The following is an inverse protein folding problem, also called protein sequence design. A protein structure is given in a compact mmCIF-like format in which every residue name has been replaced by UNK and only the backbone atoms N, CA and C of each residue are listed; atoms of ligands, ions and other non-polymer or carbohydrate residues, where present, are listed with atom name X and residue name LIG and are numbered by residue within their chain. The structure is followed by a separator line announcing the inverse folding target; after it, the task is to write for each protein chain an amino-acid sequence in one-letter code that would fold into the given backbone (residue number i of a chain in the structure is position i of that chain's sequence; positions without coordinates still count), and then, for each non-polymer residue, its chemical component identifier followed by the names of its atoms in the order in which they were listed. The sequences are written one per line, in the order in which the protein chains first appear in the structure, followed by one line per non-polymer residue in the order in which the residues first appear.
data_IF_053336042010
#
_entry.id   IF_053336042010
#
_cell.length_a   1.000
_cell.length_b   1.000
_cell.length_c   1.000
_cell.angle_alpha   90.00
_cell.angle_beta   90.00
_cell.angle_gamma   90.00
#
_symmetry.space_group_name_H-M   'P 1'
#
loop_
_entity.id
_entity.type
_entity.pdbx_description
1 polymer ?
#
# COMPACT_ATOMS: atom_id res chain seq x y z
N UNK A 1 23.15 9.23 -3.40
CA UNK A 1 23.92 10.11 -3.52
C UNK A 1 23.30 11.19 -2.68
N UNK A 2 23.75 12.03 -1.82
CA UNK A 2 23.23 13.23 -0.97
C UNK A 2 23.33 14.29 -2.53
N UNK A 3 22.04 14.22 -2.40
CA UNK A 3 21.82 15.84 -3.22
C UNK A 3 22.17 16.93 -2.09
N UNK A 4 23.14 17.61 -2.89
CA UNK A 4 23.95 18.75 -2.18
C UNK A 4 22.99 19.95 -2.93
N UNK A 5 21.59 20.06 -2.33
CA UNK A 5 20.46 21.64 -2.41
C UNK A 5 21.17 22.87 -1.71
N UNK A 6 22.18 23.17 -2.20
CA UNK A 6 22.64 24.48 -2.49
C UNK A 6 21.94 25.70 -3.43
N UNK A 7 20.68 25.89 -2.84
CA UNK A 7 19.74 26.68 -3.81
C UNK A 7 19.54 28.02 -2.75
N UNK A 8 19.47 29.34 -3.19
CA UNK A 8 18.41 30.16 -2.60
C UNK A 8 17.23 30.01 -3.11
N UNK A 9 16.22 30.39 -2.72
CA UNK A 9 14.96 30.18 -2.54
C UNK A 9 15.21 31.17 -4.33
N UNK A 10 15.38 32.41 -4.85
CA UNK A 10 15.46 33.13 -5.49
C UNK A 10 16.04 32.74 -6.59
N UNK A 11 16.98 31.60 -6.58
CA UNK A 11 17.76 31.32 -7.56
C UNK A 11 16.97 29.69 -8.89
N UNK A 12 15.88 29.18 -8.15
CA UNK A 12 15.28 27.79 -8.33
C UNK A 12 13.90 28.10 -9.92
N UNK A 13 14.54 27.68 -10.62
CA UNK A 13 13.54 27.98 -11.49
C UNK A 13 12.88 26.59 -11.71
N UNK A 14 11.26 26.67 -11.54
CA UNK A 14 10.63 24.94 -11.49
C UNK A 14 9.87 25.12 -13.05
N UNK A 15 10.49 24.29 -13.81
CA UNK A 15 10.10 24.03 -15.18
C UNK A 15 8.52 23.16 -14.88
N UNK A 16 7.31 24.06 -15.10
CA UNK A 16 5.96 23.79 -14.80
C UNK A 16 5.52 23.00 -15.96
N UNK A 17 4.75 22.09 -15.81
CA UNK A 17 3.98 21.32 -17.01
C UNK A 17 3.03 22.42 -18.24
N UNK A 18 3.03 22.16 -19.01
CA UNK A 18 2.47 23.16 -19.89
C UNK A 18 0.87 23.68 -19.38
N UNK A 19 -0.08 22.63 -18.96
CA UNK A 19 -1.46 22.91 -19.11
C UNK A 19 -1.31 23.81 -17.72
N UNK A 20 -0.71 23.54 -16.38
CA UNK A 20 -0.30 24.30 -15.48
C UNK A 20 0.20 25.72 -15.55
N UNK A 21 1.10 25.80 -16.65
CA UNK A 21 1.55 27.05 -16.81
C UNK A 21 0.01 28.08 -17.61
N UNK A 22 -0.54 26.78 -18.69
CA UNK A 22 -1.69 28.26 -19.32
C UNK A 22 -3.19 28.02 -18.11
N UNK A 23 -3.09 27.16 -16.92
CA UNK A 23 -4.04 27.61 -15.59
C UNK A 23 -3.24 28.82 -15.23
N UNK A 24 -2.28 28.91 -14.75
CA UNK A 24 -1.94 30.09 -13.73
C UNK A 24 -1.94 31.49 -14.67
N UNK A 25 -1.26 31.49 -15.96
CA UNK A 25 -1.26 32.44 -16.86
C UNK A 25 -2.33 32.84 -16.77
N UNK A 26 -4.22 32.30 -17.57
CA UNK A 26 -5.36 32.51 -17.63
C UNK A 26 -5.65 33.11 -16.30
N UNK A 27 -5.37 32.67 -14.97
CA UNK A 27 -5.82 33.69 -14.00
C UNK A 27 -5.35 35.23 -13.80
N UNK A 28 -4.00 35.09 -13.63
CA UNK A 28 -3.17 36.22 -13.86
C UNK A 28 -3.79 37.16 -15.00
N UNK A 29 -3.94 36.61 -16.03
CA UNK A 29 -4.61 37.41 -17.28
C UNK A 29 -5.90 38.20 -16.92
N UNK A 30 -6.52 37.78 -15.42
CA UNK A 30 -8.20 37.98 -15.56
C UNK A 30 -7.63 38.81 -13.83
N UNK A 31 -6.57 38.96 -13.54
CA UNK A 31 -6.35 39.71 -12.38
C UNK A 31 -6.09 39.40 -10.87
N UNK A 32 -6.30 37.93 -10.96
CA UNK A 32 -5.54 37.19 -9.89
C UNK A 32 -4.69 36.45 -9.77
N UNK A 33 -3.98 36.70 -8.52
CA UNK A 33 -2.51 35.84 -8.13
C UNK A 33 -2.73 34.17 -8.45
N UNK A 34 -2.00 33.51 -8.61
CA UNK A 34 -1.99 32.24 -8.85
C UNK A 34 -0.87 31.43 -8.99
N UNK A 35 -0.71 30.64 -8.25
CA UNK A 35 0.36 29.65 -7.60
C UNK A 35 0.45 27.79 -7.43
N UNK A 36 1.19 27.29 -8.32
CA UNK A 36 1.37 26.07 -8.27
C UNK A 36 2.04 25.65 -6.62
N UNK A 37 1.44 24.58 -6.35
CA UNK A 37 1.75 24.43 -4.65
C UNK A 37 1.77 22.91 -4.48
N UNK A 38 2.47 22.53 -3.04
CA UNK A 38 1.88 21.61 -2.08
C UNK A 38 3.16 20.37 -2.96
N UNK A 39 2.42 19.16 -2.72
CA UNK A 39 3.14 17.94 -3.00
C UNK A 39 3.91 18.13 -4.20
N UNK A 40 3.60 18.53 -5.75
CA UNK A 40 4.02 18.50 -6.63
C UNK A 40 5.42 19.59 -6.85
N UNK A 41 5.78 20.99 -6.30
CA UNK A 41 6.19 21.83 -6.02
C UNK A 41 7.85 21.12 -5.40
N UNK A 42 7.42 20.34 -3.81
CA UNK A 42 8.41 19.69 -3.28
C UNK A 42 8.80 18.47 -3.93
N UNK A 43 8.56 17.48 -4.70
CA UNK A 43 8.39 16.36 -5.79
C UNK A 43 9.40 17.04 -6.86
N UNK A 44 9.16 18.17 -7.11
CA UNK A 44 10.09 18.57 -8.47
C UNK A 44 11.16 19.12 -8.28
N UNK A 45 11.35 19.71 -6.39
CA UNK A 45 12.60 20.20 -5.80
C UNK A 45 13.95 18.95 -5.87
N UNK A 46 13.02 18.11 -5.09
CA UNK A 46 13.63 16.61 -4.79
C UNK A 46 13.85 16.08 -5.75
N UNK A 47 13.86 16.48 -7.41
CA UNK A 47 14.13 15.80 -8.29
C UNK A 47 13.71 14.31 -8.21
N UNK A 48 12.17 14.14 -7.87
CA UNK A 48 11.32 13.15 -7.85
C UNK A 48 10.20 13.88 -8.88
N UNK A 49 9.67 12.67 -9.59
CA UNK A 49 8.56 12.83 -11.07
C UNK A 49 7.58 13.68 -9.91
N UNK A 50 7.14 14.68 -10.61
CA UNK A 50 6.12 15.20 -9.69
C UNK A 50 4.69 15.37 -11.24
N UNK A 51 3.64 14.87 -10.40
CA UNK A 51 2.64 14.32 -11.46
C UNK A 51 1.07 15.04 -11.23
N UNK A 52 1.29 15.09 -9.40
CA UNK A 52 -0.14 16.06 -9.11
C UNK A 52 0.15 17.45 -8.60
N UNK A 53 -0.46 18.38 -9.58
CA UNK A 53 0.09 19.87 -9.45
C UNK A 53 -1.49 20.57 -9.27
N UNK A 54 -1.42 20.90 -8.24
CA UNK A 54 -2.26 21.59 -7.44
C UNK A 54 -2.44 22.43 -7.49
N UNK A 55 -2.89 24.15 -7.78
CA UNK A 55 -3.05 25.51 -7.86
C UNK A 55 -3.78 25.83 -6.88
N UNK A 56 -3.29 27.34 -6.16
CA UNK A 56 -4.04 28.08 -5.53
C UNK A 56 -4.36 29.32 -6.02
N UNK A 57 -4.94 29.93 -5.81
CA UNK A 57 -5.22 31.35 -7.01
C UNK A 57 -6.44 31.89 -5.25
N UNK A 58 -6.22 33.47 -5.84
CA UNK A 58 -7.39 34.32 -5.40
C UNK A 58 -8.40 34.63 -5.55
N UNK A 59 -8.64 34.03 -6.82
CA UNK A 59 -10.08 34.15 -7.37
C UNK A 59 -11.28 32.80 -6.68
N UNK A 60 -11.94 33.71 -6.53
CA UNK A 60 -13.17 33.13 -5.32
C UNK A 60 -13.63 31.77 -6.66
N UNK A 61 -14.40 30.59 -6.19
CA UNK A 61 -14.88 29.36 -6.92
C UNK A 61 -15.44 30.06 -8.53
N UNK A 62 -17.13 30.84 -8.15
CA UNK A 62 -17.74 31.18 -8.78
C UNK A 62 -16.65 32.26 -10.07
N UNK A 63 -15.49 32.79 -9.68
CA UNK A 63 -14.85 33.75 -10.84
C UNK A 63 -14.24 32.49 -11.44
N UNK A 64 -13.51 32.15 -10.59
CA UNK A 64 -12.36 30.53 -11.48
C UNK A 64 -13.35 30.34 -12.59
N UNK A 65 -14.79 29.80 -12.05
CA UNK A 65 -15.62 29.34 -13.14
C UNK A 65 -16.20 30.13 -14.20
N UNK A 66 -15.93 31.48 -14.27
CA UNK A 66 -16.16 32.65 -15.36
C UNK A 66 -15.07 32.52 -15.98
N UNK A 67 -13.78 32.27 -15.55
CA UNK A 67 -12.24 32.54 -15.84
C UNK A 67 -12.28 31.13 -16.88
N UNK A 68 -12.99 30.28 -16.60
CA UNK A 68 -12.74 28.77 -17.16
C UNK A 68 -13.93 28.33 -18.25
N UNK A 69 -14.64 29.48 -18.59
CA UNK A 69 -16.19 29.23 -18.93
C UNK A 69 -16.39 28.18 -20.01
N UNK A 70 -15.07 28.45 -20.99
CA UNK A 70 -15.00 27.53 -21.95
C UNK A 70 -14.46 26.14 -21.85
N UNK A 71 -14.70 25.59 -20.82
CA UNK A 71 -13.77 24.12 -20.43
C UNK A 71 -14.84 23.49 -19.26
N UNK A 72 -14.48 22.15 -19.13
CA UNK A 72 -14.92 21.75 -17.95
C UNK A 72 -14.64 21.61 -16.55
N UNK A 73 -15.52 22.09 -15.66
CA UNK A 73 -15.52 22.31 -14.66
C UNK A 73 -16.30 21.48 -13.66
N UNK A 74 -15.62 20.69 -12.88
CA UNK A 74 -15.99 19.72 -11.76
C UNK A 74 -16.20 20.14 -10.72
N UNK A 75 -17.23 20.91 -10.23
CA UNK A 75 -17.68 21.73 -8.59
C UNK A 75 -17.67 20.64 -7.08
N UNK A 76 -17.34 19.41 -7.51
CA UNK A 76 -17.05 18.03 -6.29
C UNK A 76 -16.40 19.07 -4.92
N UNK A 77 -15.76 20.10 -4.99
CA UNK A 77 -15.19 20.76 -4.02
C UNK A 77 -15.35 21.57 -3.33
N UNK A 78 -16.50 22.40 -4.05
CA UNK A 78 -17.16 24.07 -3.99
C UNK A 78 -16.77 24.46 -3.14
N UNK A 79 -17.33 23.57 -1.75
CA UNK A 79 -17.38 24.23 -0.51
C UNK A 79 -16.37 24.66 0.22
N UNK A 80 -15.54 23.66 0.13
CA UNK A 80 -14.04 23.86 0.56
C UNK A 80 -13.46 24.95 -0.40
N UNK A 81 -13.96 25.40 -1.30
CA UNK A 81 -13.30 26.53 -2.48
C UNK A 81 -11.81 26.00 -3.74
N UNK A 82 -12.53 24.53 -3.57
CA UNK A 82 -11.95 23.97 -4.87
C UNK A 82 -12.57 23.82 -6.03
N UNK A 83 -12.30 23.95 -7.03
CA UNK A 83 -13.11 23.35 -8.19
C UNK A 83 -11.38 22.70 -9.55
N UNK A 84 -12.00 21.89 -9.72
CA UNK A 84 -11.34 20.93 -10.86
C UNK A 84 -11.88 21.43 -12.39
N UNK A 85 -10.68 21.98 -12.85
CA UNK A 85 -10.84 22.63 -14.56
C UNK A 85 -10.09 21.10 -15.13
N UNK A 86 -10.58 20.84 -16.27
CA UNK A 86 -10.11 19.83 -16.96
C UNK A 86 -9.51 20.54 -18.62
N UNK A 87 -8.48 20.72 -18.43
CA UNK A 87 -7.52 21.20 -19.82
C UNK A 87 -6.73 20.07 -20.18
N UNK A 88 -7.13 20.03 -21.48
CA UNK A 88 -6.54 19.15 -22.55
C UNK A 88 -6.65 17.48 -22.07
N UNK A 89 -7.48 17.48 -21.67
CA UNK A 89 -8.36 16.13 -20.89
C UNK A 89 -6.97 15.64 -19.53
N UNK A 90 -6.47 16.93 -18.95
CA UNK A 90 -6.03 16.59 -17.59
C UNK A 90 -6.65 17.04 -16.66
N UNK A 91 -6.62 16.84 -15.70
CA UNK A 91 -7.86 17.32 -14.40
C UNK A 91 -6.40 18.23 -13.78
N UNK A 92 -7.04 19.62 -13.51
CA UNK A 92 -6.41 20.52 -12.33
C UNK A 92 -7.41 21.01 -11.18
N UNK A 93 -6.86 21.06 -10.15
CA UNK A 93 -7.47 21.54 -8.68
C UNK A 93 -7.12 22.77 -8.54
N UNK A 94 -8.21 23.22 -8.52
CA UNK A 94 -7.95 25.04 -8.24
C UNK A 94 -8.25 25.51 -6.76
N UNK A 95 -7.56 25.44 -6.01
CA UNK A 95 -8.53 25.67 -4.86
C UNK A 95 -8.31 27.02 -4.47
N UNK A 96 -9.25 28.13 -3.64
CA UNK A 96 -9.51 29.68 -3.71
C UNK A 96 -8.39 29.63 -2.08
N UNK A 97 -7.51 30.63 -2.21
CA UNK A 97 -6.42 31.08 -0.58
C UNK A 97 -8.02 31.17 0.26
N UNK A 98 -7.48 30.43 1.49
CA UNK A 98 -8.56 30.24 2.61
C UNK A 98 -7.86 30.22 3.78
N UNK A 99 -8.52 30.65 4.92
CA UNK A 99 -8.02 30.46 6.13
C UNK A 99 -9.48 29.84 6.87
N UNK A 100 -8.55 28.72 7.82
CA UNK A 100 -9.60 27.23 8.22
C UNK A 100 -9.65 28.14 9.64
N UNK A 101 -10.93 28.40 10.55
CA UNK A 101 -11.10 28.17 11.64
C UNK A 101 -12.26 27.37 12.51
N UNK A 102 -12.12 27.20 14.06
CA UNK A 102 -13.12 26.14 14.32
C UNK A 102 -12.67 24.59 13.79
N UNK A 103 -12.69 23.67 14.59
CA UNK A 103 -12.33 22.12 14.49
C UNK A 103 -13.31 21.22 14.98
N UNK A 104 -13.95 21.67 15.50
CA UNK A 104 -15.20 20.63 16.51
C UNK A 104 -14.90 18.96 16.27
N UNK A 105 -14.73 18.21 15.07
CA UNK A 105 -14.58 17.45 15.09
C UNK A 105 -13.02 16.55 14.71
N UNK A 106 -12.23 17.34 15.22
CA UNK A 106 -11.19 17.43 14.61
C UNK A 106 -10.45 17.23 12.98
N UNK A 107 -11.47 16.96 12.07
CA UNK A 107 -11.31 16.96 10.86
C UNK A 107 -11.61 18.54 9.87
N UNK A 108 -13.33 18.66 9.99
CA UNK A 108 -13.67 19.85 9.09
C UNK A 108 -13.93 21.08 9.82
N UNK A 109 -12.73 22.44 8.82
CA UNK A 109 -13.17 23.22 9.56
C UNK A 109 -14.69 24.20 9.97
N UNK A 110 -15.13 24.69 11.28
CA UNK A 110 -16.67 24.69 11.29
C UNK A 110 -16.46 26.30 10.22
N UNK A 111 -15.52 26.85 10.05
CA UNK A 111 -15.61 27.88 9.41
C UNK A 111 -14.47 28.10 8.81
N UNK A 112 -14.84 28.44 6.94
CA UNK A 112 -13.84 28.68 5.78
C UNK A 112 -14.03 29.93 5.34
N UNK A 113 -13.50 31.04 5.40
CA UNK A 113 -13.14 32.46 4.51
C UNK A 113 -12.24 31.86 3.84
N UNK A 114 -12.91 32.55 2.85
CA UNK A 114 -11.56 33.21 1.36
C UNK A 114 -11.04 34.58 1.71
N UNK A 115 -9.87 34.19 1.76
CA UNK A 115 -8.83 35.23 2.06
C UNK A 115 -7.92 35.65 0.03
N UNK A 116 -7.32 36.52 0.45
CA UNK A 116 -6.71 37.48 -0.66
C UNK A 116 -5.12 37.13 -0.67
N UNK A 117 -4.74 36.80 0.65
CA UNK A 117 -3.46 36.74 1.21
C UNK A 117 -2.93 34.80 0.47
N UNK A 118 -2.18 34.58 0.53
CA UNK A 118 -0.91 34.00 0.15
C UNK A 118 -0.66 33.08 1.12
N UNK A 119 -0.36 33.65 2.54
CA UNK A 119 0.46 33.83 3.45
C UNK A 119 -0.66 32.81 4.19
N UNK A 120 -1.76 33.18 4.41
CA UNK A 120 -2.79 32.40 5.42
C UNK A 120 -2.92 31.41 4.48
N UNK A 121 -3.30 30.73 3.06
CA UNK A 121 -3.25 29.28 2.48
C UNK A 121 -2.33 28.90 2.89
N UNK A 122 -1.16 29.24 2.65
CA UNK A 122 -0.13 28.31 3.15
C UNK A 122 0.49 27.95 4.87
N UNK A 123 -0.39 28.93 5.58
CA UNK A 123 0.12 28.57 6.98
C UNK A 123 -1.02 27.35 7.37
N UNK A 124 -2.30 26.92 7.13
CA UNK A 124 -3.15 26.37 7.05
C UNK A 124 -2.88 25.04 6.62
N UNK A 125 -1.79 24.53 5.78
CA UNK A 125 -0.90 22.94 5.31
C UNK A 125 -0.64 22.65 6.74
N UNK A 126 -0.19 21.37 6.47
CA UNK A 126 0.17 20.15 7.17
C UNK A 126 1.70 20.52 7.88
N UNK A 127 2.50 20.73 6.49
CA UNK A 127 4.05 20.59 6.98
C UNK A 127 4.76 21.58 6.03
N UNK A 128 5.95 22.17 6.59
CA UNK A 128 6.74 22.94 5.68
C UNK A 128 6.86 23.04 4.50
N UNK A 129 7.64 21.76 4.32
CA UNK A 129 8.18 21.00 2.96
C UNK A 129 6.70 20.96 2.40
N UNK A 130 5.46 20.97 2.07
CA UNK A 130 4.55 21.48 1.18
C UNK A 130 3.82 22.22 1.75
N UNK A 131 4.39 23.57 1.87
CA UNK A 131 4.05 25.10 2.10
C UNK A 131 4.50 25.88 1.32
N UNK A 132 5.23 25.32 0.17
CA UNK A 132 5.71 25.87 -0.99
C UNK A 132 4.45 26.33 -2.31
N UNK A 133 4.86 27.42 -2.34
CA UNK A 133 3.71 27.98 -3.64
C UNK A 133 5.34 28.50 -4.78
N UNK A 134 4.95 28.34 -6.15
CA UNK A 134 5.56 29.00 -7.15
C UNK A 134 4.88 29.02 -8.22
N UNK A 135 5.60 30.51 -8.20
CA UNK A 135 4.65 30.85 -10.46
C UNK A 135 6.04 31.41 -11.37
N UNK A 136 6.02 31.54 -12.63
CA UNK A 136 6.61 32.25 -13.33
C UNK A 136 7.92 33.44 -12.86
N UNK A 137 6.84 34.21 -12.57
CA UNK A 137 6.89 35.97 -12.16
C UNK A 137 7.47 36.00 -11.00
N UNK A 138 6.79 35.32 -9.98
CA UNK A 138 7.45 35.75 -8.46
C UNK A 138 8.67 34.41 -7.86
N UNK A 139 8.74 33.28 -9.13
CA UNK A 139 9.98 32.59 -8.38
C UNK A 139 8.87 31.47 -7.49
N UNK A 140 10.04 30.89 -6.54
CA UNK A 140 9.63 30.25 -5.26
C UNK A 140 9.22 30.76 -4.32
N UNK A 141 8.16 30.96 -3.79
CA UNK A 141 7.93 31.55 -2.12
C UNK A 141 7.76 30.16 -1.23
N UNK A 142 8.71 30.30 -0.30
CA UNK A 142 9.22 29.60 0.78
C UNK A 142 8.61 30.50 2.56
N UNK A 143 7.78 30.41 2.92
CA UNK A 143 7.23 31.96 3.82
C UNK A 143 7.36 30.87 5.53
N UNK A 144 8.05 29.66 5.08
CA UNK A 144 7.55 28.78 6.80
C UNK A 144 8.42 28.15 6.72
N UNK A 145 10.03 27.63 5.90
CA UNK A 145 11.28 27.29 5.95
C UNK A 145 11.47 26.02 5.48
N UNK A 146 10.65 25.64 4.25
CA UNK A 146 10.20 24.64 3.85
C UNK A 146 11.58 23.52 3.19
N UNK A 147 12.04 24.84 2.29
CA UNK A 147 13.58 24.63 1.48
C UNK A 147 14.81 24.25 3.27
N UNK A 148 14.88 24.88 3.71
CA UNK A 148 15.68 24.64 4.81
C UNK A 148 15.19 22.88 5.08
N UNK A 149 14.28 22.49 5.71
CA UNK A 149 13.38 21.42 6.00
C UNK A 149 13.81 20.34 5.13
N UNK A 150 13.74 20.95 3.28
CA UNK A 150 13.68 19.67 2.33
C UNK A 150 15.63 19.31 2.33
N UNK A 151 16.18 20.33 2.73
CA UNK A 151 17.80 20.37 2.61
C UNK A 151 18.32 19.39 4.12
N UNK A 152 17.56 19.50 4.75
CA UNK A 152 17.88 18.96 6.57
C UNK A 152 17.09 17.27 6.36
N UNK A 153 16.32 17.13 5.57
CA UNK A 153 15.40 15.92 5.91
C UNK A 153 14.72 15.70 6.60
N UNK A 154 13.59 16.93 7.09
CA UNK A 154 13.12 17.11 8.06
C UNK A 154 11.59 17.21 8.11
N UNK A 155 10.58 16.26 8.30
CA UNK A 155 8.57 17.00 8.37
C UNK A 155 8.71 17.59 9.82
N UNK A 156 8.30 18.76 9.12
CA UNK A 156 7.87 19.78 10.31
C UNK A 156 6.40 20.60 10.27
N UNK A 157 5.64 20.30 10.80
CA UNK A 157 4.53 21.36 11.06
C UNK A 157 4.66 22.65 10.44
N UNK A 158 3.29 23.08 9.85
CA UNK A 158 3.70 24.74 9.18
C UNK A 158 3.14 25.56 11.05
N UNK A 159 3.47 25.94 11.47
CA UNK A 159 3.53 26.55 13.04
C UNK A 159 3.28 25.58 14.08
N UNK A 160 2.62 26.04 15.11
CA UNK A 160 2.56 25.05 16.68
C UNK A 160 2.13 23.35 16.13
N UNK A 161 2.75 22.78 16.47
CA UNK A 161 2.45 21.01 16.13
C UNK A 161 1.09 21.13 16.78
N UNK A 162 1.10 21.43 18.19
CA UNK A 162 0.02 20.36 18.74
C UNK A 162 -1.37 21.71 18.12
N UNK A 163 -1.42 22.55 17.80
CA UNK A 163 -2.76 23.27 17.05
C UNK A 163 -2.74 22.35 16.07
N UNK A 164 -1.89 22.48 14.88
CA UNK A 164 -2.24 21.50 13.77
C UNK A 164 -2.30 20.00 13.91
N UNK A 165 -2.24 19.26 14.98
CA UNK A 165 -2.54 18.36 15.00
C UNK A 165 -4.04 18.04 16.08
N UNK A 166 -4.56 18.72 16.64
CA UNK A 166 -5.93 19.10 16.82
C UNK A 166 -6.79 19.79 15.74
N UNK A 167 -6.44 20.29 14.87
CA UNK A 167 -7.01 20.56 13.69
C UNK A 167 -7.94 19.49 13.56
N UNK A 168 -6.65 18.47 13.06
CA UNK A 168 -7.16 17.51 11.62
C UNK A 168 -6.13 15.85 12.76
N UNK A 169 -6.14 15.39 13.52
CA UNK A 169 -5.54 14.29 14.22
C UNK A 169 -5.36 13.37 12.46
N UNK A 170 -5.73 13.26 11.52
CA UNK A 170 -4.89 12.99 10.53
C UNK A 170 -3.51 13.06 10.50
N UNK A 171 -3.41 14.56 10.36
CA UNK A 171 -1.62 15.12 9.76
C UNK A 171 -0.79 14.05 10.85
N UNK A 172 -1.16 13.30 12.50
CA UNK A 172 -0.15 12.38 13.05
C UNK A 172 0.17 11.67 11.81
N UNK A 173 -0.83 10.30 11.19
CA UNK A 173 -0.52 9.33 10.47
C UNK A 173 0.20 10.16 8.90
N UNK A 174 -0.10 11.29 8.58
CA UNK A 174 0.84 11.62 7.68
C UNK A 174 2.16 12.44 7.56
N UNK A 175 2.36 12.51 9.19
CA UNK A 175 3.69 12.52 9.19
C UNK A 175 4.51 11.47 8.84
N UNK A 176 3.93 10.68 9.88
CA UNK A 176 4.46 8.87 9.37
C UNK A 176 4.78 8.74 7.92
N UNK A 177 3.68 9.23 7.31
CA UNK A 177 3.65 8.66 5.99
C UNK A 177 4.53 9.11 5.05
N UNK A 178 4.97 11.00 5.26
CA UNK A 178 5.51 11.38 4.68
C UNK A 178 7.04 11.20 5.15
N UNK A 179 7.21 10.96 6.35
CA UNK A 179 8.60 10.31 6.72
C UNK A 179 9.26 8.76 5.83
N UNK A 180 8.06 8.00 5.67
CA UNK A 180 8.28 6.77 5.09
C UNK A 180 8.69 6.87 3.42
N UNK A 181 7.73 7.82 2.66
CA UNK A 181 7.79 8.15 1.28
C UNK A 181 8.84 9.05 1.57
N UNK A 182 9.49 9.72 1.85
CA UNK A 182 10.45 10.64 1.80
C UNK A 182 11.65 10.28 2.17
N UNK A 183 11.54 9.60 3.14
CA UNK A 183 12.99 8.72 3.52
C UNK A 183 13.53 10.04 4.74
N UNK A 184 12.35 11.06 5.44
CA UNK A 184 12.75 12.29 6.52
C UNK A 184 12.43 12.12 7.77
N UNK A 185 13.05 12.71 8.57
CA UNK A 185 13.00 12.72 9.72
C UNK A 185 11.67 13.20 10.38
N UNK A 186 10.72 12.92 11.55
CA UNK A 186 10.02 13.84 12.03
C UNK A 186 10.82 14.68 13.12
N UNK A 187 10.69 16.01 13.31
CA UNK A 187 10.92 16.85 14.14
C UNK A 187 10.85 16.71 15.33
N UNK A 188 11.72 16.53 16.21
CA UNK A 188 11.55 16.68 17.69
C UNK A 188 10.43 16.95 18.36
N UNK A 189 10.23 18.67 18.28
CA UNK A 189 8.63 19.08 18.97
C UNK A 189 7.62 18.60 18.07
N UNK A 190 7.31 18.05 16.68
CA UNK A 190 6.56 17.60 15.79
C UNK A 190 6.31 16.46 16.08
N UNK A 191 7.06 15.57 16.57
CA UNK A 191 6.81 14.39 16.68
C UNK A 191 6.23 13.98 18.42
N UNK A 192 6.83 14.90 19.70
CA UNK A 192 6.52 14.93 20.60
C UNK A 192 4.85 14.97 20.46
N UNK A 193 4.70 16.37 19.50
CA UNK A 193 3.33 16.44 19.85
C UNK A 193 2.41 15.64 19.32
N UNK A 194 2.91 14.98 18.21
CA UNK A 194 2.00 13.76 17.59
C UNK A 194 2.06 12.60 18.52
N UNK A 195 2.94 12.26 19.54
CA UNK A 195 2.75 11.43 20.68
C UNK A 195 1.99 11.91 21.45
N UNK A 196 1.69 12.91 21.93
CA UNK A 196 0.77 13.43 22.83
C UNK A 196 -0.74 13.23 22.73
N UNK A 197 -1.19 13.31 21.15
CA UNK A 197 -2.46 13.69 20.74
C UNK A 197 -2.55 12.74 19.78
N UNK A 198 -1.71 11.48 20.03
CA UNK A 198 -1.83 10.02 19.34
C UNK A 198 -3.83 9.75 19.57
N UNK A 199 -3.88 10.12 20.74
CA UNK A 199 -5.40 9.26 21.06
C UNK A 199 -6.65 9.91 20.50
N UNK A 200 -6.46 11.29 19.46
CA UNK A 200 -7.20 11.78 18.73
C UNK A 200 -7.54 11.06 17.31
N UNK A 201 -6.41 10.39 17.00
CA UNK A 201 -6.49 9.25 16.04
C UNK A 201 -7.91 8.65 16.16
N UNK A 202 -8.51 8.08 17.06
CA UNK A 202 -9.90 7.58 17.23
C UNK A 202 -10.78 8.16 16.29
N UNK A 203 -11.37 9.86 16.30
CA UNK A 203 -11.70 10.35 15.74
C UNK A 203 -11.76 10.21 14.05
N UNK A 204 -10.52 10.10 13.83
CA UNK A 204 -10.68 9.59 12.44
C UNK A 204 -10.98 8.60 11.88
N UNK A 205 -11.83 9.05 10.59
CA UNK A 205 -12.89 8.11 9.78
C UNK A 205 -11.98 6.70 9.65
N UNK A 206 -12.08 5.45 9.58
CA UNK A 206 -11.30 4.23 9.35
C UNK A 206 -11.10 4.40 8.16
N UNK A 207 -11.78 4.67 7.08
CA UNK A 207 -11.11 4.94 5.55
C UNK A 207 -10.01 5.62 5.22
N UNK A 208 -9.78 6.82 6.15
CA UNK A 208 -8.83 7.71 5.88
C UNK A 208 -7.74 7.08 7.08
N UNK A 209 -7.90 6.22 7.80
CA UNK A 209 -6.56 5.57 8.81
C UNK A 209 -6.14 4.17 7.51
N UNK A 210 -7.05 3.93 7.20
CA UNK A 210 -6.59 2.29 6.22
C UNK A 210 -5.78 2.98 4.85
N UNK A 211 -6.61 4.27 4.38
CA UNK A 211 -5.61 5.31 3.19
C UNK A 211 -4.44 5.72 3.63
N UNK A 212 -4.20 6.85 4.53
CA UNK A 212 -2.78 6.80 5.17
C UNK A 212 -1.40 5.96 5.74
N UNK A 213 -2.43 4.66 6.40
CA UNK A 213 -1.68 3.61 6.39
C UNK A 213 -1.24 2.78 5.58
N UNK A 214 -1.55 2.31 5.00
CA UNK A 214 -1.32 1.42 3.66
C UNK A 214 -0.27 2.72 2.75
N UNK A 215 -0.59 3.95 2.40
CA UNK A 215 0.54 4.89 1.72
C UNK A 215 1.63 4.44 2.36
N UNK A 216 1.93 4.75 3.65
CA UNK A 216 3.12 4.50 4.95
C UNK A 216 3.80 3.28 4.81
N UNK A 217 2.81 2.04 4.93
CA UNK A 217 3.47 0.68 3.87
C UNK A 217 4.35 0.08 2.88
N UNK A 218 3.82 1.25 2.01
CA UNK A 218 4.24 1.53 0.87
C UNK A 218 5.45 2.28 0.36
N UNK A 219 5.85 2.86 1.22
CA UNK A 219 7.20 4.22 1.83
C UNK A 219 8.22 3.53 1.22
N UNK A 220 9.09 4.32 0.59
CA UNK A 220 10.29 3.46 0.30
C UNK A 220 11.81 3.57 1.20
N UNK A 221 11.01 3.94 2.55
CA UNK A 221 11.74 3.87 3.89
C UNK A 221 11.40 3.53 5.09
N UNK A 222 9.95 2.45 4.43
CA UNK A 222 9.02 1.90 5.35
C UNK A 222 9.72 0.96 6.60
N UNK A 223 10.67 0.39 6.76
CA UNK A 223 11.30 0.46 8.17
C UNK A 223 11.76 1.09 8.99
N UNK A 224 12.57 2.55 8.52
CA UNK A 224 12.83 3.12 9.64
C UNK A 224 11.53 3.37 10.17
N UNK A 225 10.61 4.33 8.98
CA UNK A 225 8.95 4.97 10.02
C UNK A 225 8.61 4.14 10.80
N UNK A 226 8.60 2.47 10.56
CA UNK A 226 7.64 2.03 11.54
C UNK A 226 8.37 1.54 12.69
N UNK A 227 9.67 1.43 12.72
CA UNK A 227 10.30 1.03 14.16
C UNK A 227 10.55 2.58 14.94
N UNK A 228 10.52 3.82 14.10
CA UNK A 228 10.88 4.91 15.24
C UNK A 228 9.30 5.17 15.68
N UNK A 229 8.74 5.40 14.58
CA UNK A 229 6.68 6.02 14.94
C UNK A 229 6.09 4.62 15.10
N UNK A 230 6.53 3.22 16.35
CA UNK A 230 5.81 2.44 16.37
C UNK A 230 4.62 3.31 17.19
N UNK A 231 4.84 3.76 18.11
CA UNK A 231 3.66 4.35 18.98
C UNK A 231 2.44 4.94 18.38
N UNK A 232 2.78 5.60 17.36
CA UNK A 232 1.75 5.90 16.33
C UNK A 232 1.19 4.50 15.94
N UNK A 233 1.69 3.99 15.18
CA UNK A 233 1.53 2.83 14.47
C UNK A 233 0.26 1.77 15.65
N UNK A 234 0.62 1.56 16.69
CA UNK A 234 0.20 0.95 17.65
C UNK A 234 -1.23 1.59 17.98
N UNK A 235 -1.35 2.62 17.74
CA UNK A 235 -2.40 3.41 18.33
C UNK A 235 -3.51 3.10 17.51
N UNK A 236 -3.82 3.17 16.26
CA UNK A 236 -4.52 2.66 15.08
C UNK A 236 -4.53 1.29 14.83
N UNK A 237 -3.57 0.32 15.32
CA UNK A 237 -3.29 -0.83 15.43
C UNK A 237 -3.04 -1.51 16.43
N UNK A 238 -3.52 -1.56 17.46
CA UNK A 238 -3.57 -1.78 18.99
C UNK A 238 -3.09 -3.21 19.46
N UNK A 239 -3.35 -4.02 18.63
CA UNK A 239 -3.04 -5.61 18.38
C UNK A 239 -1.33 -6.00 18.32
N UNK A 240 -0.69 -4.98 17.91
CA UNK A 240 0.57 -4.72 17.49
C UNK A 240 1.45 -4.66 18.77
N UNK A 241 0.47 -4.02 19.18
CA UNK A 241 1.93 -3.63 21.08
C UNK A 241 2.21 -4.56 21.45
N UNK A 242 1.35 -6.09 21.67
CA UNK A 242 2.07 -7.36 22.33
C UNK A 242 3.44 -7.59 21.34
N UNK A 243 3.81 -7.22 20.04
CA UNK A 243 4.41 -7.66 19.08
C UNK A 243 5.95 -6.87 19.36
N UNK A 244 5.98 -5.55 19.93
CA UNK A 244 7.11 -5.01 20.47
C UNK A 244 7.54 -4.96 21.28
N UNK A 245 9.04 -5.66 20.84
CA UNK A 245 10.01 -5.97 22.17
C UNK A 245 10.09 -7.56 22.35
N UNK A 246 8.68 -8.53 21.72
CA UNK A 246 8.37 -9.86 21.78
C UNK A 246 9.96 -10.37 21.58
N UNK A 247 10.86 -10.98 22.44
CA UNK A 247 11.35 -12.26 22.04
C UNK A 247 11.07 -13.69 21.70
N UNK A 248 11.68 -14.13 20.45
CA UNK A 248 11.21 -14.86 20.06
C UNK A 248 12.21 -16.31 20.63
N UNK A 249 12.96 -16.06 21.10
CA UNK A 249 13.78 -17.53 21.80
C UNK A 249 13.95 -18.37 20.81
N UNK A 250 14.57 -18.05 19.36
CA UNK A 250 14.65 -19.43 18.53
C UNK A 250 16.00 -18.80 17.52
N UNK A 251 16.41 -19.89 17.12
CA UNK A 251 17.73 -19.79 16.52
C UNK A 251 17.35 -19.08 14.96
N UNK A 252 16.45 -19.05 14.37
CA UNK A 252 15.59 -18.76 13.06
C UNK A 252 15.80 -17.46 12.87
N UNK A 253 15.56 -16.33 14.41
CA UNK A 253 15.18 -14.93 14.20
C UNK A 253 16.14 -14.50 15.21
N UNK A 254 16.77 -13.27 14.50
CA UNK A 254 17.72 -12.39 15.16
C UNK A 254 17.08 -11.39 16.12
N UNK A 255 15.63 -10.78 15.50
CA UNK A 255 14.69 -10.19 15.91
C UNK A 255 14.08 -10.46 16.91
N UNK A 256 12.91 -9.07 17.55
CA UNK A 256 12.08 -9.39 18.23
C UNK A 256 10.76 -9.51 17.13
N UNK A 257 9.74 -9.83 17.59
CA UNK A 257 8.70 -10.11 16.71
C UNK A 257 8.13 -8.88 15.95
N UNK A 258 8.36 -7.47 16.52
CA UNK A 258 7.79 -6.31 15.68
C UNK A 258 8.72 -6.08 14.71
N UNK A 259 9.85 -6.09 14.79
CA UNK A 259 11.36 -5.76 14.01
C UNK A 259 11.28 -6.76 12.98
N UNK A 260 11.35 -7.98 13.00
CA UNK A 260 10.82 -8.91 12.49
C UNK A 260 9.77 -8.83 11.17
N UNK A 261 8.56 -8.49 11.62
CA UNK A 261 7.70 -8.03 11.38
C UNK A 261 8.18 -6.55 10.27
N UNK A 262 8.53 -5.59 10.21
CA UNK A 262 8.95 -4.60 10.13
C UNK A 262 10.24 -5.15 9.11
N UNK A 263 10.96 -5.69 9.13
CA UNK A 263 12.02 -5.91 8.04
C UNK A 263 11.20 -6.62 7.04
N UNK A 264 10.19 -7.25 7.41
CA UNK A 264 9.85 -8.42 6.37
C UNK A 264 8.76 -7.75 5.29
N UNK A 265 8.31 -6.25 5.90
CA UNK A 265 7.94 -5.28 5.30
C UNK A 265 8.24 -4.43 4.00
N UNK A 266 9.60 -4.27 4.98
CA UNK A 266 10.67 -3.75 3.71
C UNK A 266 11.02 -4.45 2.45
N UNK A 267 11.36 -5.79 2.52
CA UNK A 267 12.05 -6.73 1.70
C UNK A 267 10.92 -7.44 0.82
N UNK A 268 9.64 -6.78 0.85
CA UNK A 268 8.38 -7.41 -0.06
C UNK A 268 7.87 -6.16 -1.03
N UNK A 269 7.73 -6.51 -2.58
CA UNK A 269 7.34 -5.22 -3.35
C UNK A 269 6.34 -4.68 -2.32
N UNK A 270 6.47 -3.09 -3.05
CA UNK A 270 5.31 -2.20 -2.22
C UNK A 270 4.30 -1.60 -2.72
N UNK A 271 3.16 -3.29 -2.62
CA UNK A 271 1.91 -3.13 -3.39
C UNK A 271 1.37 -3.20 -1.98
N UNK A 272 0.04 -2.61 -2.11
CA UNK A 272 -0.90 -2.36 -1.02
C UNK A 272 -0.80 -3.94 -0.39
N UNK A 273 -1.21 -4.60 -0.36
CA UNK A 273 -1.72 -6.44 -0.51
C UNK A 273 -0.42 -7.02 0.03
N UNK A 274 0.78 -6.84 -0.64
CA UNK A 274 1.69 -7.39 -0.07
C UNK A 274 2.10 -7.26 1.37
N UNK A 275 2.14 -5.94 1.15
CA UNK A 275 3.01 -4.72 2.39
C UNK A 275 1.89 -5.12 3.99
N UNK A 276 0.72 -5.22 3.20
CA UNK A 276 -0.13 -5.86 4.86
C UNK A 276 -0.49 -6.76 5.20
N UNK A 277 -0.05 -7.85 4.11
CA UNK A 277 0.41 -9.08 4.29
C UNK A 277 1.31 -9.35 5.28
N UNK A 278 2.68 -8.44 4.63
CA UNK A 278 3.71 -9.20 5.54
C UNK A 278 3.38 -7.97 7.28
N UNK A 279 2.66 -6.97 7.06
CA UNK A 279 2.59 -6.65 8.37
C UNK A 279 1.86 -7.02 9.45
N UNK A 280 1.33 -7.92 8.85
CA UNK A 280 -0.02 -8.76 10.02
C UNK A 280 0.30 -10.13 9.98
N UNK A 281 1.20 -10.78 8.80
CA UNK A 281 1.79 -12.48 8.91
C UNK A 281 2.10 -13.22 10.78
N UNK A 282 2.62 -12.31 11.52
CA UNK A 282 3.34 -12.72 12.74
C UNK A 282 2.27 -12.00 13.53
N UNK A 283 1.56 -11.20 12.90
CA UNK A 283 0.27 -10.54 14.75
C UNK A 283 0.11 -11.58 15.77
N UNK A 284 -0.04 -12.69 15.51
CA UNK A 284 -0.50 -13.74 16.33
C UNK A 284 0.60 -14.35 17.14
N UNK A 285 2.24 -14.41 16.90
CA UNK A 285 2.90 -14.91 17.55
C UNK A 285 2.63 -14.74 18.85
N UNK A 286 2.61 -13.84 19.45
CA UNK A 286 2.66 -13.64 21.39
C UNK A 286 1.56 -14.37 21.68
N UNK A 287 0.70 -14.72 21.15
CA UNK A 287 -0.62 -15.40 21.65
C UNK A 287 -0.36 -16.99 21.71
N UNK A 288 0.21 -17.34 20.99
CA UNK A 288 0.98 -18.74 20.46
C UNK A 288 2.28 -19.33 20.89
N UNK A 289 2.74 -18.52 21.60
CA UNK A 289 4.26 -18.17 22.29
C UNK A 289 4.13 -19.93 23.38
N UNK A 290 4.80 -20.41 23.60
CA UNK A 290 5.49 -21.23 24.65
C UNK A 290 6.83 -21.53 24.25
N UNK A 291 7.53 -21.77 25.61
CA UNK A 291 8.96 -22.69 25.41
C UNK A 291 8.75 -23.70 24.92
N UNK A 292 9.58 -24.78 25.16
CA UNK A 292 10.13 -26.26 24.80
C UNK A 292 11.53 -26.14 24.67
N UNK A 293 12.35 -26.83 25.24
CA UNK A 293 14.10 -26.94 25.73
C UNK A 293 14.45 -26.22 25.31
N UNK A 294 14.29 -25.25 25.89
CA UNK A 294 14.91 -23.22 25.95
C UNK A 294 14.80 -22.85 24.63
N UNK A 295 14.14 -23.15 23.83
CA UNK A 295 13.74 -22.72 22.71
C UNK A 295 12.10 -22.02 22.66
N UNK A 296 11.56 -21.30 21.80
CA UNK A 296 10.53 -20.50 21.37
C UNK A 296 9.85 -20.78 20.35
N UNK A 297 8.49 -22.07 20.09
CA UNK A 297 7.34 -21.66 19.58
C UNK A 297 6.28 -21.30 19.56
N UNK A 298 5.74 -21.05 18.10
CA UNK A 298 4.91 -20.53 18.21
C UNK A 298 3.13 -21.06 17.06
N UNK A 299 3.26 -22.27 17.20
CA UNK A 299 2.56 -23.20 16.59
C UNK A 299 1.09 -22.27 16.51
N UNK A 300 0.41 -22.31 15.46
CA UNK A 300 -1.04 -22.00 14.98
C UNK A 300 -0.96 -20.61 14.93
N UNK A 301 0.01 -20.12 14.58
CA UNK A 301 0.25 -18.23 14.49
C UNK A 301 -0.36 -17.94 13.66
N UNK A 302 -0.37 -18.50 11.92
CA UNK A 302 -0.74 -18.43 11.06
C UNK A 302 -2.22 -18.17 10.98
N UNK A 303 -2.95 -18.93 11.66
CA UNK A 303 -4.37 -18.70 12.09
C UNK A 303 -4.84 -17.94 12.96
N UNK A 304 -3.97 -17.78 14.28
CA UNK A 304 -4.67 -16.53 14.98
C UNK A 304 -3.94 -15.17 14.09
N UNK A 305 -3.19 -15.22 13.74
CA UNK A 305 -2.70 -14.12 12.38
C UNK A 305 -4.04 -13.76 11.55
N UNK A 306 -4.06 -14.66 10.97
CA UNK A 306 -5.54 -14.42 9.88
C UNK A 306 -6.94 -14.26 10.54
N UNK A 307 -7.13 -14.34 11.73
CA UNK A 307 -8.40 -14.14 12.74
C UNK A 307 -8.19 -12.90 13.08
N UNK A 308 -6.91 -12.21 13.34
CA UNK A 308 -6.85 -10.71 13.60
C UNK A 308 -7.03 -10.08 12.46
N UNK A 309 -6.36 -10.15 11.61
CA UNK A 309 -6.08 -9.68 10.21
C UNK A 309 -7.70 -9.36 9.83
N UNK A 310 -8.60 -10.11 9.82
CA UNK A 310 -9.52 -10.55 9.24
C UNK A 310 -10.40 -9.08 10.30
N UNK A 311 -10.46 -9.10 11.76
CA UNK A 311 -11.28 -8.33 12.44
C UNK A 311 -10.77 -6.75 12.62
N UNK A 312 -9.06 -6.79 11.91
CA UNK A 312 -8.44 -5.38 11.70
C UNK A 312 -8.81 -4.30 10.32
N UNK A 313 -9.04 -5.63 9.40
CA UNK A 313 -9.12 -4.94 8.17
C UNK A 313 -10.71 -4.87 7.61
N UNK A 314 -11.66 -5.50 8.94
CA UNK A 314 -13.09 -5.12 8.67
C UNK A 314 -13.19 -3.81 9.93
N UNK A 315 -12.51 -3.71 10.97
CA UNK A 315 -12.53 -2.36 11.52
C UNK A 315 -12.22 -1.07 10.70
N UNK A 316 -11.15 -1.50 10.04
CA UNK A 316 -11.04 -0.52 8.82
C UNK A 316 -11.61 -0.02 7.48
N UNK A 317 -12.48 -0.57 7.41
CA UNK A 317 -13.64 -0.71 6.58
C UNK A 317 -12.90 -1.27 5.27
N UNK A 318 -12.13 -2.18 5.00
CA UNK A 318 -11.34 -2.41 4.15
C UNK A 318 -12.52 -3.40 2.96
N UNK A 319 -12.33 -2.94 1.66
CA UNK A 319 -13.21 -4.21 0.63
C UNK A 319 -13.06 -5.28 0.45
N UNK A 320 -14.04 -5.95 0.44
CA UNK A 320 -13.85 -7.22 1.19
C UNK A 320 -13.17 -8.26 0.52
N UNK A 321 -13.27 -8.51 -1.48
CA UNK A 321 -12.16 -8.81 -1.80
C UNK A 321 -11.01 -9.09 -1.78
N UNK A 322 -10.12 -7.67 -1.19
CA UNK A 322 -9.06 -7.17 -1.38
C UNK A 322 -8.50 -7.80 0.53
N UNK A 323 -9.64 -8.09 1.20
CA UNK A 323 -9.47 -8.22 2.67
C UNK A 323 -9.35 -9.34 2.58
N UNK A 324 -10.01 -10.52 1.86
CA UNK A 324 -10.07 -11.50 1.89
C UNK A 324 -8.41 -12.16 1.31
N UNK A 325 -8.09 -11.66 0.16
CA UNK A 325 -6.86 -11.98 -0.20
C UNK A 325 -6.06 -11.62 1.09
N UNK A 326 -5.46 -10.70 1.61
CA UNK A 326 -5.12 -10.42 2.68
C UNK A 326 -4.74 -11.42 3.32
N UNK A 327 -5.88 -11.46 4.00
CA UNK A 327 -6.21 -12.62 5.03
C UNK A 327 -5.66 -14.20 4.22
N UNK A 328 -5.74 -14.65 3.06
CA UNK A 328 -5.82 -15.81 3.07
C UNK A 328 -4.03 -15.84 2.80
N UNK A 329 -3.34 -14.84 2.36
CA UNK A 329 -2.09 -14.47 2.19
C UNK A 329 -1.35 -14.79 3.47
N UNK A 330 -2.22 -14.12 4.32
CA UNK A 330 -1.78 -14.21 6.11
C UNK A 330 -1.75 -15.62 6.65
N UNK A 331 -3.08 -16.11 5.94
CA UNK A 331 -3.02 -17.61 6.76
C UNK A 331 -1.82 -18.75 6.37
N UNK A 332 -1.65 -18.55 5.00
CA UNK A 332 -0.67 -19.71 4.23
C UNK A 332 0.30 -19.28 4.41
N UNK A 333 1.15 -17.91 4.82
CA UNK A 333 2.49 -17.54 5.05
C UNK A 333 3.34 -18.26 5.18
N UNK A 334 2.87 -19.46 6.51
CA UNK A 334 4.10 -20.36 6.81
C UNK A 334 4.29 -21.85 6.18
N UNK A 335 3.22 -21.91 5.12
CA UNK A 335 2.84 -23.34 4.57
C UNK A 335 3.92 -24.03 3.88
N UNK A 336 4.46 -25.05 4.07
CA UNK A 336 5.40 -25.74 3.33
C UNK A 336 5.27 -25.74 2.37
N UNK A 337 6.39 -25.09 0.98
CA UNK A 337 5.99 -25.83 -0.47
C UNK A 337 7.61 -26.53 -0.29
N UNK A 338 7.71 -27.56 -1.70
CA UNK A 338 8.28 -28.10 -1.96
C UNK A 338 8.97 -28.13 -3.46
N UNK A 339 10.05 -28.62 -4.06
CA UNK A 339 10.83 -28.87 -4.79
C UNK A 339 10.43 -29.52 -6.31
N UNK A 340 9.52 -30.73 -5.54
CA UNK A 340 8.73 -31.50 -6.62
C UNK A 340 7.75 -31.02 -7.63
N UNK A 341 7.99 -31.46 -8.83
CA UNK A 341 7.22 -30.47 -10.09
C UNK A 341 5.62 -30.86 -9.77
N UNK A 342 5.60 -32.69 -9.24
CA UNK A 342 4.11 -32.97 -8.83
C UNK A 342 3.63 -31.82 -7.64
N UNK A 343 4.17 -31.94 -7.09
CA UNK A 343 3.98 -30.64 -5.60
C UNK A 343 3.29 -29.86 -6.24
N UNK A 344 4.40 -29.23 -7.12
CA UNK A 344 4.12 -27.47 -7.75
C UNK A 344 2.93 -27.81 -8.52
N UNK A 345 2.43 -28.48 -9.11
CA UNK A 345 1.10 -28.79 -10.35
C UNK A 345 0.32 -28.43 -8.98
N UNK A 346 0.06 -29.56 -8.11
CA UNK A 346 -0.91 -29.84 -7.41
C UNK A 346 -1.52 -28.68 -6.68
N UNK A 347 -0.33 -27.76 -5.96
CA UNK A 347 -0.60 -26.51 -5.42
C UNK A 347 -0.70 -25.02 -6.22
N UNK A 348 -0.39 -25.13 -7.44
CA UNK A 348 -0.87 -24.18 -8.37
C UNK A 348 -2.30 -24.83 -8.77
N UNK A 349 -2.82 -25.69 -8.98
CA UNK A 349 -4.19 -26.67 -8.98
C UNK A 349 -5.06 -25.70 -7.84
N UNK A 350 -4.30 -26.13 -6.82
CA UNK A 350 -5.56 -25.70 -4.98
C UNK A 350 -5.83 -24.57 -4.96
N UNK A 351 -4.62 -22.91 -4.99
CA UNK A 351 -4.90 -22.12 -4.84
C UNK A 351 -4.27 -21.19 -6.24
N UNK A 352 -4.20 -21.30 -7.06
CA UNK A 352 -4.13 -20.42 -8.39
C UNK A 352 -2.87 -19.70 -8.88
N UNK A 353 -2.66 -19.90 -9.86
CA UNK A 353 -1.34 -19.30 -10.43
C UNK A 353 -0.99 -18.15 -9.32
N UNK A 354 -1.91 -16.72 -9.30
CA UNK A 354 -1.59 -15.47 -8.90
C UNK A 354 -1.74 -15.71 -7.51
N UNK A 355 -2.07 -16.50 -6.56
CA UNK A 355 -1.61 -16.66 -5.20
C UNK A 355 -0.37 -17.56 -5.11
N UNK A 356 0.01 -18.82 -5.91
CA UNK A 356 1.19 -19.35 -5.65
C UNK A 356 2.46 -18.19 -5.76
N UNK A 357 2.50 -17.92 -6.77
CA UNK A 357 3.45 -16.75 -6.86
C UNK A 357 3.87 -15.34 -5.70
N UNK A 358 2.30 -14.91 -4.91
CA UNK A 358 2.59 -14.06 -4.53
C UNK A 358 2.83 -14.97 -2.68
N UNK A 359 2.58 -16.10 -2.69
CA UNK A 359 3.08 -16.90 -1.65
C UNK A 359 4.61 -16.66 -1.73
N UNK A 360 5.16 -17.42 -2.36
CA UNK A 360 6.71 -17.25 -2.69
C UNK A 360 7.21 -15.91 -2.65
N UNK A 361 6.39 -14.80 -2.78
CA UNK A 361 7.24 -13.59 -2.82
C UNK A 361 6.85 -13.04 -0.70
N UNK A 362 6.19 -13.82 -0.51
CA UNK A 362 5.66 -13.53 1.30
C UNK A 362 6.59 -14.66 1.81
N UNK A 363 6.84 -15.81 1.53
CA UNK A 363 8.21 -16.93 2.70
C UNK A 363 9.23 -15.87 2.14
N UNK A 364 9.52 -15.22 1.17
CA UNK A 364 11.24 -15.12 0.61
C UNK A 364 11.33 -13.40 0.97
N UNK A 365 10.41 -12.71 1.58
CA UNK A 365 10.32 -11.35 2.35
C UNK A 365 10.72 -12.17 3.55
N UNK A 366 9.17 -12.69 4.53
CA UNK A 366 9.87 -13.51 5.67
C UNK A 366 11.02 -14.04 5.88
N UNK A 367 11.27 -15.08 5.42
CA UNK A 367 13.14 -15.77 5.09
C UNK A 367 13.94 -14.74 5.37
N UNK A 368 13.97 -13.33 4.58
CA UNK A 368 14.90 -12.58 4.60
C UNK A 368 15.24 -11.88 5.59
N UNK A 369 13.65 -11.39 6.07
CA UNK A 369 13.79 -10.85 7.61
C UNK A 369 14.12 -11.46 8.62
N UNK A 370 14.55 -12.84 8.59
CA UNK A 370 14.67 -13.54 9.64
C UNK A 370 16.24 -13.58 10.06
N UNK A 371 17.00 -12.38 9.08
CA UNK A 371 18.53 -12.39 9.13
C UNK A 371 19.41 -13.34 9.57
N UNK A 372 19.27 -14.81 9.64
CA UNK A 372 20.44 -15.93 10.42
C UNK A 372 20.77 -16.20 8.77
N UNK A 373 22.12 -16.99 8.97
CA UNK A 373 22.04 -18.32 7.85
C UNK A 373 21.62 -19.21 7.34
N UNK A 374 21.05 -19.58 8.38
CA UNK A 374 19.52 -20.65 7.64
C UNK A 374 18.65 -20.13 6.99
N UNK A 375 18.11 -18.93 7.34
CA UNK A 375 17.22 -18.19 6.47
C UNK A 375 17.79 -17.65 4.99
N UNK A 376 19.01 -17.60 4.95
CA UNK A 376 19.68 -17.45 3.31
C UNK A 376 19.83 -18.71 2.89
N UNK A 377 19.70 -20.01 3.36
CA UNK A 377 19.56 -21.32 2.52
C UNK A 377 18.67 -21.67 2.50
N UNK A 378 17.30 -21.04 2.84
CA UNK A 378 15.80 -21.80 3.17
C UNK A 378 15.45 -20.61 1.58
N UNK A 379 15.94 -19.30 1.61
CA UNK A 379 15.69 -18.54 0.48
C UNK A 379 16.08 -18.66 -0.82
N UNK A 380 16.73 -19.49 -1.27
CA UNK A 380 17.79 -20.24 -2.17
C UNK A 380 16.62 -21.34 -2.67
N UNK A 381 16.08 -22.35 -1.78
CA UNK A 381 15.06 -23.06 -2.58
C UNK A 381 14.10 -22.40 -2.56
N UNK A 382 13.34 -21.36 -1.75
CA UNK A 382 11.82 -20.77 -2.78
C UNK A 382 12.46 -20.19 -3.82
N UNK A 383 13.61 -19.70 -4.16
CA UNK A 383 14.45 -19.17 -5.57
C UNK A 383 14.24 -20.38 -6.45
N UNK A 384 14.33 -21.91 -6.26
CA UNK A 384 14.11 -22.87 -6.98
C UNK A 384 12.32 -23.35 -7.29
N UNK A 385 12.09 -23.26 -6.29
CA UNK A 385 10.45 -23.48 -6.09
C UNK A 385 10.03 -22.77 -7.40
N UNK A 386 10.34 -21.37 -6.96
CA UNK A 386 9.87 -20.58 -8.53
C UNK A 386 10.47 -20.46 -9.77
N UNK A 387 11.61 -21.47 -9.86
CA UNK A 387 12.07 -21.66 -11.23
C UNK A 387 11.72 -22.85 -11.75
N UNK A 388 11.13 -23.77 -10.96
CA UNK A 388 10.21 -24.87 -11.19
C UNK A 388 8.49 -24.81 -11.74
N UNK A 389 7.88 -24.10 -10.89
CA UNK A 389 6.88 -23.56 -11.27
C UNK A 389 6.64 -22.68 -12.36
N UNK A 390 7.68 -21.73 -12.69
CA UNK A 390 7.81 -21.13 -14.03
C UNK A 390 7.83 -22.09 -15.02
N UNK A 391 8.75 -23.25 -15.03
CA UNK A 391 9.13 -23.99 -15.78
C UNK A 391 7.63 -24.91 -16.24
N UNK A 392 7.21 -25.18 -15.16
CA UNK A 392 5.54 -26.23 -15.55
C UNK A 392 4.49 -25.32 -16.59
N UNK A 393 4.91 -23.54 -16.03
CA UNK A 393 3.88 -22.70 -16.71
C UNK A 393 4.37 -22.41 -18.39
N UNK A 394 5.77 -22.16 -18.52
CA UNK A 394 6.25 -22.33 -20.33
C UNK A 394 6.23 -22.93 -20.75
N UNK A 395 6.68 -24.75 -20.06
CA UNK A 395 6.26 -26.21 -21.29
C UNK A 395 4.79 -26.45 -21.33
N UNK A 396 3.21 -25.49 -20.59
CA UNK A 396 2.32 -25.71 -20.86
C UNK A 396 1.91 -27.03 -20.02
N UNK A 397 2.29 -27.16 -18.96
CA UNK A 397 2.24 -28.31 -18.10
C UNK A 397 0.87 -28.31 -17.58
N UNK A 398 0.06 -29.62 -17.35
CA UNK A 398 -0.99 -29.56 -16.83
C UNK A 398 -1.14 -29.67 -15.11
N UNK A 399 -2.04 -28.09 -14.58
CA UNK A 399 -2.21 -28.12 -13.66
C UNK A 399 -3.73 -27.58 -13.48
N UNK A 400 -4.52 -27.00 -14.32
CA UNK A 400 -5.84 -26.75 -14.11
C UNK A 400 -6.67 -27.80 -15.38
N UNK A 401 -7.61 -27.81 -14.79
CA UNK A 401 -9.24 -28.66 -15.05
C UNK A 401 -9.37 -28.22 -16.75
N UNK A 402 -9.22 -26.84 -16.90
CA UNK A 402 -9.30 -26.29 -17.85
C UNK A 402 -8.27 -26.34 -19.10
N UNK A 403 -7.31 -26.81 -18.83
CA UNK A 403 -5.74 -27.08 -19.93
C UNK A 403 -6.00 -28.80 -20.33
N UNK A 404 -6.81 -29.69 -19.79
CA UNK A 404 -7.33 -30.71 -19.93
C UNK A 404 -7.53 -31.00 -21.59
N UNK A 405 -7.40 -31.81 -22.27
CA UNK A 405 -7.59 -32.19 -23.51
C UNK A 405 -9.11 -33.14 -23.95
N UNK A 406 -10.05 -33.07 -23.00
CA UNK A 406 -11.47 -33.35 -22.77
C UNK A 406 -12.10 -32.45 -22.07
N UNK A 407 -13.41 -32.81 -22.75
CA UNK A 407 -14.22 -31.93 -22.07
C UNK A 407 -15.48 -32.78 -21.29
N UNK A 408 -16.30 -32.24 -20.86
CA UNK A 408 -17.50 -32.65 -20.06
C UNK A 408 -18.44 -32.89 -21.17
N UNK A 409 -18.41 -32.24 -22.30
CA UNK A 409 -19.31 -33.21 -23.45
C UNK A 409 -18.94 -34.80 -23.90
N UNK A 410 -17.26 -34.54 -24.06
CA UNK A 410 -16.81 -36.02 -24.62
C UNK A 410 -17.35 -36.99 -23.04
N UNK A 411 -17.10 -36.87 -22.04
CA UNK A 411 -17.21 -37.53 -20.67
C UNK A 411 -18.91 -37.90 -20.98
N UNK A 412 -19.85 -36.91 -21.23
CA UNK A 412 -21.65 -37.75 -21.22
C UNK A 412 -21.36 -38.02 -22.67
N UNK A 413 -20.70 -38.37 -23.52
CA UNK A 413 -20.71 -39.32 -24.17
C UNK A 413 -20.14 -40.94 -24.11
N UNK A 414 -19.50 -40.80 -23.52
CA UNK A 414 -18.84 -42.11 -22.41
C UNK A 414 -19.82 -42.50 -21.55
N UNK A 415 -20.68 -41.86 -21.38
CA UNK A 415 -21.93 -42.22 -20.37
C UNK A 415 -21.61 -41.46 -18.90
N UNK A 416 -20.98 -40.70 -18.71
CA UNK A 416 -20.97 -40.00 -17.37
C UNK A 416 -22.02 -39.25 -17.08
N UNK A 417 -22.87 -39.02 -16.01
CA UNK A 417 -23.38 -37.83 -15.63
C UNK A 417 -23.49 -37.13 -14.21
N UNK A 418 -24.66 -36.12 -14.61
CA UNK A 418 -24.02 -35.27 -13.25
C UNK A 418 -22.90 -35.44 -12.52
N UNK A 419 -22.92 -35.35 -11.03
CA UNK A 419 -21.52 -35.37 -10.83
C UNK A 419 -20.23 -35.93 -10.56
N UNK A 420 -20.35 -36.99 -11.79
CA UNK A 420 -19.50 -38.16 -11.68
C UNK A 420 -18.48 -37.70 -12.84
N UNK A 421 -18.99 -36.35 -13.61
CA UNK A 421 -18.06 -35.66 -14.75
C UNK A 421 -17.25 -35.21 -13.73
N UNK A 422 -17.65 -34.06 -12.75
CA UNK A 422 -16.47 -33.23 -11.92
C UNK A 422 -14.97 -34.45 -11.63
N UNK A 423 -15.96 -35.80 -10.63
CA UNK A 423 -15.03 -36.49 -10.62
C UNK A 423 -14.23 -36.72 -11.26
N UNK A 424 -14.53 -37.57 -12.85
CA UNK A 424 -13.82 -38.30 -13.67
C UNK A 424 -12.86 -36.87 -14.47
N UNK A 425 -13.58 -35.35 -14.58
CA UNK A 425 -12.02 -34.74 -14.60
C UNK A 425 -11.18 -34.36 -13.74
N UNK A 426 -11.66 -34.43 -12.74
CA UNK A 426 -10.33 -34.41 -11.14
C UNK A 426 -9.55 -35.48 -11.19
N UNK A 427 -9.98 -36.78 -11.55
CA UNK A 427 -9.17 -37.70 -11.53
C UNK A 427 -8.75 -37.82 -12.75
N UNK A 428 -8.63 -37.63 -14.24
CA UNK A 428 -7.89 -37.15 -15.09
C UNK A 428 -6.86 -36.49 -14.74
N UNK A 429 -7.12 -35.34 -14.26
CA UNK A 429 -6.33 -34.02 -13.93
C UNK A 429 -4.97 -34.71 -12.89
N UNK A 430 -5.52 -35.28 -12.04
CA UNK A 430 -4.77 -35.75 -10.85
C UNK A 430 -3.86 -36.62 -11.51
N UNK A 431 -4.13 -37.88 -12.33
CA UNK A 431 -3.02 -38.44 -13.31
C UNK A 431 -2.11 -37.75 -14.23
N UNK A 432 -2.75 -36.89 -15.04
CA UNK A 432 -2.02 -36.04 -15.42
C UNK A 432 -0.70 -35.45 -14.76
N UNK A 433 -1.34 -34.81 -13.63
CA UNK A 433 -0.34 -33.76 -13.17
C UNK A 433 0.49 -35.06 -11.95
N UNK A 434 0.49 -36.04 -11.91
CA UNK A 434 1.50 -37.42 -11.36
C UNK A 434 2.35 -37.76 -12.44
N UNK A 435 1.92 -37.26 -14.11
CA UNK A 435 2.65 -38.35 -14.88
C UNK A 435 2.06 -39.89 -14.84
N UNK A 436 0.84 -39.62 -14.49
CA UNK A 436 0.17 -41.04 -15.08
C UNK A 436 0.02 -41.50 -15.88
N UNK A 437 -0.60 -40.38 -16.55
CA UNK A 437 -1.56 -40.36 -17.76
C UNK A 437 -1.14 -39.27 -18.84
N UNK A 438 -1.12 -39.36 -20.02
CA UNK A 438 -0.71 -38.24 -21.12
C UNK A 438 -2.02 -37.04 -20.85
N UNK A 439 -1.67 -36.00 -21.33
CA UNK A 439 -2.63 -35.19 -21.78
C UNK A 439 -3.16 -35.21 -23.67
N UNK A 440 -3.40 -35.84 -23.96
CA UNK A 440 -3.57 -36.02 -25.10
C UNK A 440 -5.13 -36.81 -25.15
N UNK A 441 -5.83 -36.15 -25.64
CA UNK A 441 -7.21 -36.51 -26.03
C UNK A 441 -7.55 -37.90 -26.15
N UNK A 442 -6.97 -38.81 -26.77
CA UNK A 442 -7.04 -40.35 -27.65
C UNK A 442 -6.63 -40.87 -25.78
N UNK A 443 -5.75 -40.37 -25.69
CA UNK A 443 -5.30 -41.16 -23.68
C UNK A 443 -6.19 -40.88 -22.70
N UNK A 444 -6.56 -39.79 -22.76
CA UNK A 444 -7.55 -39.23 -21.53
C UNK A 444 -8.82 -40.17 -21.97
N UNK A 445 -9.56 -39.77 -23.22
CA UNK A 445 -11.02 -40.83 -23.72
C UNK A 445 -10.77 -42.09 -22.96
N UNK A 446 -9.66 -42.88 -23.41
CA UNK A 446 -9.27 -44.02 -23.12
C UNK A 446 -9.65 -44.41 -21.53
N UNK A 447 -8.81 -43.58 -20.92
CA UNK A 447 -8.76 -43.89 -19.36
C UNK A 447 -10.23 -43.47 -19.16
N UNK A 448 -10.55 -42.95 -19.49
CA UNK A 448 -12.06 -42.19 -19.10
C UNK A 448 -12.86 -43.54 -19.34
N UNK A 449 -13.40 -44.29 -20.36
CA UNK A 449 -14.04 -45.66 -20.87
C UNK A 449 -13.85 -46.53 -19.62
N UNK A 450 -12.74 -46.61 -19.79
CA UNK A 450 -11.64 -47.98 -18.48
C UNK A 450 -12.20 -47.62 -17.22
N UNK A 451 -12.87 -46.43 -16.84
CA UNK A 451 -12.94 -45.67 -15.63
C UNK A 451 -14.98 -46.19 -15.59
N UNK A 452 -15.39 -45.57 -16.56
CA UNK A 452 -16.91 -45.70 -16.72
C UNK A 452 -17.26 -47.18 -16.50
N UNK A 453 -16.16 -48.03 -17.61
CA UNK A 453 -16.80 -49.71 -17.28
C UNK A 453 -16.43 -50.51 -16.05
N UNK A 454 -15.65 -49.62 -15.15
CA UNK A 454 -15.62 -50.10 -13.80
C UNK A 454 -16.65 -49.69 -12.80
N UNK A 455 -17.21 -48.51 -12.84
CA UNK A 455 -18.67 -48.25 -12.34
C UNK A 455 -19.71 -48.54 -12.55
N UNK A 456 -19.57 -49.32 -13.81
CA UNK A 456 -21.14 -50.31 -13.79
C UNK A 456 -21.02 -52.03 -13.82
N UNK A 457 -20.24 -52.34 -12.98
CA UNK A 457 -19.53 -53.25 -12.52
C UNK A 457 -19.81 -53.76 -11.53
N UNK A 458 -20.13 -52.07 -10.92
CA UNK A 458 -20.23 -52.14 -9.18
C UNK A 458 -21.73 -52.24 -8.83
#
# INVERSE_FOLDING_TARGET
MPNNLNFKARDLTIKLPETIKFVLGKLEKNGFSAYAVGGAVRDYILGNPATDWDVTTSALPDETEKVFSGFKVIKTGIKHGTVTVIVNGCPVEITTFRKESGYTDNRHPDNVEFVSDLAEDLKRRDFTVNSLAYNEKEGLIDLYGGLSDLKNEIIRTVGDPRERFSEDALRILRAVRFSSKLGFTIEEKTYAAAKELKENLKNVSAERIFSEFTKTLCGKNVKNALLFYHEIITEIIPEMKPCVGFEQHSKWHLYDVYEHIVRSVEYIRPTAELRLTMFFHDIGKPDCFFTRDGEGHFYGHPEVSAEKTDKILRRLKVPTAFREEVVFLVKNHDVRLSDSEIKNRKKLNEIGKERFFLLLDVKKADNAAQGTALAKKEGKEIDKIRAIAEKIIENGEVYDIKQLKISGEDLIKTGFSGKEIGEEMEKLLNACMENNLGNDEESLKAAAEKDFAKLKEV
#
